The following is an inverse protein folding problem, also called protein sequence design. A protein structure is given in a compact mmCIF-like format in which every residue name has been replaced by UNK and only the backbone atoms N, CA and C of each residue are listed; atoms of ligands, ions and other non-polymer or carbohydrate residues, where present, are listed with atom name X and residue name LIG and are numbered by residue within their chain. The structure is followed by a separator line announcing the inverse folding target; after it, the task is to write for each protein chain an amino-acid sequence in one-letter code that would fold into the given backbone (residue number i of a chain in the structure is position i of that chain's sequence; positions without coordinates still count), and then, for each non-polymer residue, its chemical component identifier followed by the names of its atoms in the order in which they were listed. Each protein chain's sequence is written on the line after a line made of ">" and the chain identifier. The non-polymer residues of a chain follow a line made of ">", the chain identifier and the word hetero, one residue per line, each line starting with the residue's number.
data_IF_300107495883
#
_entry.id   IF_300107495883
#
_cell.length_a   1.000
_cell.length_b   1.000
_cell.length_c   1.000
_cell.angle_alpha   90.00
_cell.angle_beta   90.00
_cell.angle_gamma   90.00
#
_symmetry.space_group_name_H-M   'P 1'
#
loop_
_entity.id
_entity.type
_entity.pdbx_description
1 polymer ?
#
# COMPACT_ATOMS: atom_id res chain seq x y z
N UNK A 1 -22.95 21.47 -9.81
CA UNK A 1 -22.94 20.46 -8.80
C UNK A 1 -23.26 18.96 -9.72
N UNK A 2 -23.89 18.95 -10.81
CA UNK A 2 -24.53 17.52 -11.26
C UNK A 2 -22.85 17.21 -12.06
N UNK A 3 -22.33 17.72 -12.62
CA UNK A 3 -20.73 17.43 -12.99
C UNK A 3 -20.11 16.60 -12.01
N UNK A 4 -19.80 17.36 -10.67
CA UNK A 4 -18.87 16.61 -9.52
C UNK A 4 -19.47 15.43 -9.30
N UNK A 5 -20.78 15.00 -9.21
CA UNK A 5 -21.45 14.03 -9.14
C UNK A 5 -21.11 12.95 -9.98
N UNK A 6 -21.18 13.25 -11.28
CA UNK A 6 -20.99 12.32 -12.31
C UNK A 6 -19.55 11.64 -12.02
N UNK A 7 -18.00 12.34 -11.99
CA UNK A 7 -16.95 11.74 -11.76
C UNK A 7 -16.61 10.99 -10.55
N UNK A 8 -17.95 10.99 -9.72
CA UNK A 8 -18.12 10.43 -8.10
C UNK A 8 -18.21 8.70 -8.73
N UNK A 9 -19.16 8.78 -9.61
CA UNK A 9 -19.64 7.46 -9.84
C UNK A 9 -18.68 6.29 -10.09
N UNK A 10 -17.72 6.71 -11.11
CA UNK A 10 -17.05 5.47 -11.28
C UNK A 10 -15.79 5.40 -10.88
N UNK A 11 -14.99 6.74 -10.11
CA UNK A 11 -14.62 6.12 -9.12
C UNK A 11 -14.40 5.05 -8.32
N UNK A 12 -16.16 5.30 -7.55
CA UNK A 12 -16.38 4.15 -6.78
C UNK A 12 -16.84 3.04 -7.64
N UNK A 13 -17.57 2.91 -8.95
CA UNK A 13 -17.68 1.53 -9.43
C UNK A 13 -16.17 0.85 -9.69
N UNK A 14 -15.30 1.77 -10.14
CA UNK A 14 -14.03 0.88 -10.67
C UNK A 14 -13.31 0.62 -9.04
N UNK A 15 -13.09 1.43 -7.90
CA UNK A 15 -12.66 0.51 -6.68
C UNK A 15 -13.49 -0.23 -5.99
N UNK A 16 -14.92 -0.13 -5.90
CA UNK A 16 -15.48 -1.08 -5.64
C UNK A 16 -15.27 -2.98 -6.40
N UNK A 17 -15.45 -2.70 -7.85
CA UNK A 17 -14.99 -4.41 -8.62
C UNK A 17 -13.56 -4.71 -8.57
N UNK A 18 -12.36 -3.70 -7.96
CA UNK A 18 -10.93 -3.97 -8.08
C UNK A 18 -11.01 -4.84 -6.41
N UNK A 19 -12.04 -4.15 -5.57
CA UNK A 19 -12.00 -5.01 -4.33
C UNK A 19 -12.77 -6.11 -3.77
N UNK A 20 -13.75 -6.30 -4.79
CA UNK A 20 -14.17 -7.24 -4.86
C UNK A 20 -13.13 -8.41 -5.90
N UNK A 21 -13.04 -8.20 -6.94
CA UNK A 21 -11.61 -8.98 -7.71
C UNK A 21 -10.32 -9.69 -6.79
N UNK A 22 -10.39 -8.45 -5.73
CA UNK A 22 -8.75 -8.69 -4.40
C UNK A 22 -9.25 -9.82 -3.79
N UNK A 23 -10.50 -9.12 -3.35
CA UNK A 23 -11.28 -10.58 -2.17
C UNK A 23 -11.44 -11.86 -2.69
N UNK A 24 -11.74 -11.89 -4.14
CA UNK A 24 -11.96 -13.35 -4.49
C UNK A 24 -10.51 -13.94 -5.01
N UNK A 25 -9.37 -12.95 -5.40
CA UNK A 25 -8.22 -13.26 -5.85
C UNK A 25 -7.08 -13.79 -4.71
N UNK A 26 -7.35 -13.59 -3.46
CA UNK A 26 -6.59 -13.67 -1.95
C UNK A 26 -6.03 -14.61 -1.69
N UNK A 27 -6.43 -15.64 -2.43
CA UNK A 27 -6.10 -17.29 -2.25
C UNK A 27 -4.80 -17.60 -2.79
N UNK A 28 -4.60 -16.76 -4.42
CA UNK A 28 -3.93 -16.84 -5.31
C UNK A 28 -2.52 -16.36 -4.88
N UNK A 29 -3.01 -15.53 -4.13
CA UNK A 29 -1.69 -14.56 -3.36
C UNK A 29 -1.21 -14.70 -1.80
N UNK A 30 -2.14 -15.15 -1.29
CA UNK A 30 -1.80 -15.49 -0.34
C UNK A 30 -1.68 -17.13 0.69
N UNK A 31 -0.49 -17.49 1.11
CA UNK A 31 -0.55 -18.67 1.63
C UNK A 31 -0.87 -19.21 3.12
N UNK A 32 -1.61 -19.76 3.23
CA UNK A 32 -2.00 -20.19 4.62
C UNK A 32 -0.95 -20.79 5.67
N UNK A 33 -0.79 -20.03 6.73
CA UNK A 33 0.38 -20.73 7.77
C UNK A 33 -0.71 -21.11 8.98
N UNK A 34 -0.58 -22.14 8.95
CA UNK A 34 -0.85 -23.06 10.23
C UNK A 34 -0.15 -22.49 11.54
N UNK A 35 -1.12 -21.82 12.13
CA UNK A 35 -0.93 -21.49 13.11
C UNK A 35 -1.54 -21.81 14.53
N UNK A 36 -1.07 -22.45 15.72
CA UNK A 36 -1.94 -22.66 17.10
C UNK A 36 -3.15 -21.28 17.95
N UNK A 37 -2.96 -19.92 17.32
CA UNK A 37 -3.50 -19.32 17.27
C UNK A 37 -4.67 -18.94 16.10
N UNK A 38 -5.86 -18.33 17.16
CA UNK A 38 -7.52 -17.83 16.55
C UNK A 38 -7.17 -17.36 15.00
N UNK A 39 -8.25 -17.48 13.75
CA UNK A 39 -8.17 -17.30 12.64
C UNK A 39 -7.93 -15.87 12.22
N UNK A 40 -7.33 -14.41 13.17
CA UNK A 40 -7.43 -12.91 13.28
C UNK A 40 -6.00 -12.80 13.21
N UNK A 41 -5.65 -14.01 13.60
CA UNK A 41 -3.70 -13.45 13.88
C UNK A 41 -3.22 -14.21 12.46
N UNK A 42 -3.94 -14.92 10.94
CA UNK A 42 -3.73 -14.74 10.33
C UNK A 42 -3.32 -13.62 9.14
N UNK A 43 -1.96 -13.40 8.46
CA UNK A 43 -1.50 -12.61 7.70
C UNK A 43 -2.39 -11.65 7.07
N UNK A 44 -3.31 -12.53 6.12
CA UNK A 44 -4.39 -11.95 5.10
C UNK A 44 -5.71 -11.73 5.99
N UNK A 45 -5.82 -11.63 7.29
CA UNK A 45 -7.48 -10.98 7.60
C UNK A 45 -7.04 -9.75 7.47
N UNK A 46 -6.04 -9.00 8.11
CA UNK A 46 -6.30 -7.26 7.96
C UNK A 46 -6.13 -7.17 6.91
N UNK A 47 -5.58 -7.64 5.29
CA UNK A 47 -5.92 -6.93 4.17
C UNK A 47 -7.05 -6.84 3.92
N UNK A 48 -7.72 -8.49 4.26
CA UNK A 48 -9.11 -8.85 3.87
C UNK A 48 -10.13 -8.01 4.01
N UNK A 49 -9.84 -7.61 5.69
CA UNK A 49 -11.09 -6.85 6.39
C UNK A 49 -10.86 -5.30 5.86
N UNK A 50 -9.81 -5.30 5.70
CA UNK A 50 -9.54 -3.21 5.06
C UNK A 50 -10.35 -3.19 3.55
N UNK A 51 -9.94 -4.59 2.43
CA UNK A 51 -10.55 -4.53 1.44
C UNK A 51 -12.73 -4.98 1.42
N UNK A 52 -12.54 -5.62 2.32
CA UNK A 52 -14.00 -5.37 3.01
C UNK A 52 -14.72 -4.67 3.26
N UNK A 53 -14.37 -3.44 4.22
CA UNK A 53 -14.83 -1.93 4.38
C UNK A 53 -14.52 -1.22 3.25
N UNK A 54 -13.62 -0.89 2.41
CA UNK A 54 -13.62 -0.47 1.06
C UNK A 54 -14.60 -0.73 0.28
N UNK A 55 -14.82 -2.10 -0.33
CA UNK A 55 -15.50 -2.33 -0.93
C UNK A 55 -17.00 -2.37 -0.95
N UNK A 56 -17.44 -2.52 0.50
CA UNK A 56 -18.76 -1.75 1.26
C UNK A 56 -19.14 -0.63 1.65
N UNK A 57 -18.15 0.57 1.71
CA UNK A 57 -18.36 1.61 1.82
C UNK A 57 -18.73 1.97 0.33
N UNK A 58 -17.58 1.56 -0.75
CA UNK A 58 -17.57 2.15 -2.17
C UNK A 58 -19.35 1.72 -2.84
N UNK A 59 -19.93 0.58 -2.23
CA UNK A 59 -20.58 0.25 -3.11
C UNK A 59 -21.71 1.12 -2.50
N UNK A 60 -21.94 1.23 -1.56
CA UNK A 60 -23.16 2.17 -0.69
C UNK A 60 -22.95 3.57 -1.17
N UNK A 61 -21.76 4.02 -1.55
CA UNK A 61 -21.44 5.37 -2.08
C UNK A 61 -22.07 5.34 -3.45
N UNK A 62 -21.64 3.99 -4.93
CA UNK A 62 -21.87 3.92 -5.78
C UNK A 62 -23.67 3.53 -5.59
N UNK A 63 -24.41 2.98 -5.19
CA UNK A 63 -25.84 3.00 -4.78
C UNK A 63 -26.34 4.61 -4.97
N UNK A 64 -25.85 5.05 -3.74
CA UNK A 64 -26.58 6.76 -3.67
C UNK A 64 -26.66 7.65 -4.64
N UNK A 65 -25.05 7.24 -5.86
CA UNK A 65 -24.91 7.90 -6.93
C UNK A 65 -25.47 7.80 -8.01
N UNK A 66 -26.23 6.29 -8.15
CA UNK A 66 -26.57 5.32 -9.40
C UNK A 66 -27.88 6.17 -10.22
N UNK A 67 -28.11 7.33 -10.01
CA UNK A 67 -29.47 7.98 -10.83
C UNK A 67 -28.90 8.52 -12.09
N UNK A 68 -29.67 8.19 -13.16
CA UNK A 68 -29.24 8.45 -14.65
C UNK A 68 -29.35 9.66 -14.71
N UNK A 69 -28.39 10.13 -15.46
CA UNK A 69 -28.60 11.86 -15.79
C UNK A 69 -28.29 11.63 -16.95
N UNK A 70 -29.09 12.28 -17.87
CA UNK A 70 -29.75 12.35 -19.71
C UNK A 70 -28.03 13.08 -20.05
N UNK A 71 -27.06 12.85 -20.82
CA UNK A 71 -26.51 13.43 -21.63
C UNK A 71 -25.31 12.97 -21.06
N UNK A 72 -24.89 11.89 -20.55
CA UNK A 72 -23.67 11.52 -20.00
C UNK A 72 -22.24 11.55 -21.29
N UNK A 73 -21.37 12.12 -20.84
CA UNK A 73 -19.83 12.03 -21.65
C UNK A 73 -19.54 10.44 -21.45
N UNK A 74 -18.54 9.85 -22.48
CA UNK A 74 -18.03 8.66 -22.77
C UNK A 74 -17.43 8.45 -21.31
N UNK A 75 -17.50 7.21 -20.32
CA UNK A 75 -17.05 6.69 -19.61
C UNK A 75 -15.54 7.03 -19.18
N UNK A 76 -14.64 6.41 -20.14
CA UNK A 76 -13.36 6.84 -20.40
C UNK A 76 -12.62 7.81 -20.37
N UNK A 77 -13.63 8.94 -20.82
CA UNK A 77 -13.48 10.69 -20.37
C UNK A 77 -13.68 10.97 -18.93
N UNK A 78 -14.82 10.39 -18.36
CA UNK A 78 -14.66 10.90 -17.02
C UNK A 78 -14.22 10.57 -15.81
N UNK A 79 -13.40 8.95 -16.46
CA UNK A 79 -12.72 8.14 -15.43
C UNK A 79 -11.03 9.33 -15.55
N UNK A 80 -10.81 9.25 -16.81
CA UNK A 80 -9.24 10.10 -16.28
C UNK A 80 -9.46 11.80 -16.31
N UNK A 81 -10.92 12.10 -16.11
CA UNK A 81 -10.54 13.46 -15.63
C UNK A 81 -11.03 13.65 -14.05
N UNK A 82 -11.55 12.32 -13.71
CA UNK A 82 -11.92 12.33 -11.82
C UNK A 82 -10.67 11.76 -11.45
N UNK A 83 -9.42 11.16 -11.99
CA UNK A 83 -8.07 10.81 -11.78
C UNK A 83 -7.25 12.19 -11.40
N UNK A 84 -7.01 13.51 -11.74
CA UNK A 84 -6.91 14.25 -11.56
C UNK A 84 -7.03 14.48 -9.97
N UNK A 85 -8.21 14.90 -10.01
CA UNK A 85 -8.58 14.90 -8.40
C UNK A 85 -7.80 14.04 -7.32
N UNK A 86 -7.82 13.03 -8.09
CA UNK A 86 -7.62 11.89 -7.37
C UNK A 86 -6.16 11.52 -7.19
N UNK A 87 -5.26 12.31 -7.58
CA UNK A 87 -3.72 12.63 -7.98
C UNK A 87 -2.96 12.19 -7.27
N UNK A 88 -3.40 12.74 -5.67
CA UNK A 88 -2.62 11.96 -4.55
C UNK A 88 -2.55 10.59 -4.24
N UNK A 89 -3.88 10.23 -4.66
CA UNK A 89 -3.91 8.53 -4.23
C UNK A 89 -3.48 7.88 -5.20
N UNK A 90 -3.39 8.11 -6.49
CA UNK A 90 -2.70 7.55 -7.29
C UNK A 90 -1.24 7.77 -6.86
N UNK A 91 -0.36 8.81 -7.09
CA UNK A 91 0.79 8.92 -6.65
C UNK A 91 1.41 8.00 -5.31
N UNK A 92 0.30 8.29 -4.32
CA UNK A 92 0.79 7.45 -3.05
C UNK A 92 0.61 5.76 -3.74
N UNK A 93 -0.25 5.45 -4.11
CA UNK A 93 -0.03 4.15 -4.53
C UNK A 93 0.94 3.54 -5.39
N UNK A 94 1.23 4.41 -6.64
CA UNK A 94 2.34 3.83 -7.04
C UNK A 94 4.35 3.93 -6.17
N UNK A 95 4.16 5.39 -5.26
CA UNK A 95 5.14 4.65 -4.13
C UNK A 95 4.96 3.77 -3.34
N UNK A 96 3.51 3.34 -3.22
CA UNK A 96 3.57 2.54 -2.12
C UNK A 96 4.23 0.65 -3.21
N UNK A 97 3.57 0.67 -4.44
CA UNK A 97 4.15 -0.19 -5.22
C UNK A 97 5.43 -0.41 -5.42
N UNK A 98 6.35 0.92 -5.67
CA UNK A 98 7.90 1.05 -5.77
C UNK A 98 8.64 0.29 -4.66
N UNK A 99 7.88 0.90 -3.70
CA UNK A 99 8.36 0.13 -2.17
C UNK A 99 8.17 -0.87 -2.03
N UNK A 100 6.93 -1.75 -1.73
CA UNK A 100 7.19 -3.36 -1.91
C UNK A 100 8.29 -4.22 -2.87
N UNK A 101 8.38 -3.36 -4.08
CA UNK A 101 9.38 -4.03 -4.99
C UNK A 101 10.81 -3.91 -4.52
N UNK A 102 11.14 -2.52 -3.95
CA UNK A 102 12.07 -2.05 -3.37
C UNK A 102 13.27 -2.92 -2.46
N UNK A 103 11.70 -3.40 -1.44
CA UNK A 103 12.14 -4.44 -0.15
C UNK A 103 13.27 -5.32 -0.79
N UNK A 104 12.66 -6.07 -2.10
CA UNK A 104 13.43 -7.46 -2.16
C UNK A 104 14.67 -7.00 -3.24
N UNK A 105 15.15 -5.50 -3.48
CA UNK A 105 16.38 -5.34 -4.19
C UNK A 105 17.12 -4.45 -3.09
N UNK A 106 16.68 -3.50 -1.82
CA UNK A 106 17.47 -3.03 -1.28
C UNK A 106 17.03 -2.81 -0.18
N UNK A 107 16.55 -4.07 0.60
CA UNK A 107 16.73 -4.37 1.85
C UNK A 107 15.45 -3.48 2.76
N UNK A 108 14.54 -3.65 3.36
CA UNK A 108 12.79 -3.43 4.27
C UNK A 108 13.55 -1.83 4.77
N UNK A 109 14.55 -1.82 6.01
CA UNK A 109 15.04 -0.46 6.44
C UNK A 109 15.50 0.60 5.34
N UNK A 110 16.03 0.41 4.90
CA UNK A 110 15.92 1.21 3.50
C UNK A 110 15.05 2.11 2.55
N UNK A 111 14.19 0.28 1.78
CA UNK A 111 13.11 1.02 1.43
C UNK A 111 12.16 1.56 2.28
N UNK A 112 11.25 1.27 3.07
CA UNK A 112 10.98 2.02 4.41
C UNK A 112 11.19 3.55 4.49
N UNK A 113 12.47 4.14 4.59
CA UNK A 113 12.51 5.14 5.21
C UNK A 113 12.78 6.14 3.73
N UNK A 114 12.87 5.18 2.57
CA UNK A 114 13.34 6.01 1.42
C UNK A 114 11.08 6.37 1.18
N UNK A 115 10.64 5.60 1.48
CA UNK A 115 9.10 5.32 1.14
C UNK A 115 8.80 6.34 2.40
N UNK A 116 8.96 6.45 3.39
CA UNK A 116 8.37 7.70 4.54
C UNK A 116 8.99 8.94 3.97
N UNK A 117 10.35 9.24 3.59
CA UNK A 117 10.68 10.40 3.18
C UNK A 117 9.92 10.91 2.05
N UNK A 118 9.49 10.33 1.08
CA UNK A 118 9.07 10.66 -0.08
C UNK A 118 7.50 10.79 0.20
N UNK A 119 6.79 10.29 1.22
CA UNK A 119 5.51 10.97 1.79
C UNK A 119 5.65 12.25 2.42
N UNK A 120 6.86 12.16 3.35
CA UNK A 120 7.17 13.52 3.71
C UNK A 120 7.19 14.83 3.21
N UNK A 121 8.24 14.20 1.90
CA UNK A 121 7.85 15.25 0.73
C UNK A 121 7.07 15.98 -0.31
N UNK A 122 6.37 14.74 -0.29
CA UNK A 122 4.87 14.76 -0.92
C UNK A 122 4.02 15.82 0.00
N UNK A 123 4.09 15.38 1.29
CA UNK A 123 3.36 16.38 1.76
C UNK A 123 3.54 18.01 2.40
N UNK A 124 5.15 17.83 1.79
CA UNK A 124 6.05 19.78 1.92
C UNK A 124 6.06 19.98 3.32
N UNK A 125 6.48 18.69 3.72
CA UNK A 125 7.07 19.03 5.06
C UNK A 125 8.82 18.46 5.36
N UNK A 126 9.16 18.70 4.78
CA UNK A 126 10.88 18.53 4.28
C UNK A 126 11.58 19.15 5.23
N UNK A 127 11.72 19.30 6.35
CA UNK A 127 12.98 20.00 7.29
C UNK A 127 13.47 19.16 8.20
N UNK A 128 14.82 19.19 8.70
CA UNK A 128 15.62 18.38 9.75
C UNK A 128 14.98 17.46 10.74
N UNK A 129 14.04 18.25 11.04
CA UNK A 129 13.03 17.45 12.26
C UNK A 129 12.26 16.65 11.75
N UNK A 130 11.59 17.00 10.46
CA UNK A 130 10.96 15.64 10.17
C UNK A 130 11.90 14.07 9.30
N UNK A 131 12.84 14.70 8.65
CA UNK A 131 13.67 13.80 8.66
C UNK A 131 14.69 12.85 9.52
N UNK A 132 14.92 13.59 10.44
CA UNK A 132 15.23 13.31 11.90
C UNK A 132 14.11 11.99 12.15
N UNK A 133 12.48 12.01 12.51
CA UNK A 133 11.51 11.91 12.85
C UNK A 133 11.05 10.68 12.04
N UNK A 134 11.58 10.80 10.60
CA UNK A 134 11.82 9.55 9.89
C UNK A 134 12.71 8.65 10.29
N UNK A 135 13.61 8.47 10.42
CA UNK A 135 15.05 7.86 10.65
C UNK A 135 14.32 7.33 12.41
N UNK A 136 13.78 8.02 13.12
CA UNK A 136 13.37 7.58 14.56
C UNK A 136 12.48 6.73 14.31
N UNK A 137 11.40 6.78 13.62
CA UNK A 137 9.94 6.36 13.36
C UNK A 137 10.74 4.68 12.55
N UNK A 138 11.35 4.98 11.23
CA UNK A 138 12.06 3.67 10.56
C UNK A 138 12.54 3.23 12.08
N UNK A 139 13.33 3.09 12.40
CA UNK A 139 14.18 2.43 13.79
C UNK A 139 13.22 1.76 14.69
N UNK A 140 12.49 2.26 15.20
CA UNK A 140 11.35 1.97 16.27
C UNK A 140 10.38 1.06 15.43
N UNK A 141 10.35 0.94 14.25
CA UNK A 141 8.99 -0.19 12.92
C UNK A 141 9.72 -1.21 12.92
N UNK A 142 11.37 -1.39 12.39
CA UNK A 142 12.62 -2.20 12.85
C UNK A 142 12.82 -2.88 14.02
N UNK A 143 12.65 -2.29 15.17
CA UNK A 143 12.74 -2.79 16.48
C UNK A 143 11.31 -3.58 16.78
N UNK A 144 10.60 -3.04 17.11
CA UNK A 144 9.16 -3.64 16.55
C UNK A 144 8.99 -5.16 15.91
N UNK A 145 9.62 -5.10 14.59
CA UNK A 145 9.32 -6.21 13.84
C UNK A 145 10.18 -7.36 13.92
N UNK A 146 11.45 -6.72 14.83
CA UNK A 146 12.53 -7.89 14.80
C UNK A 146 12.69 -8.23 16.11
N UNK A 147 12.73 -7.29 16.96
CA UNK A 147 12.47 -7.98 18.72
C UNK A 147 10.75 -8.27 19.06
N UNK A 148 10.18 -7.17 18.92
CA UNK A 148 9.03 -7.66 18.89
C UNK A 148 8.15 -8.91 18.60
N UNK A 149 8.44 -8.67 17.02
CA UNK A 149 7.60 -9.76 16.37
C UNK A 149 8.14 -10.84 15.76
N UNK A 150 9.70 -10.84 15.93
CA UNK A 150 10.71 -11.75 15.60
C UNK A 150 10.76 -12.35 13.94
N UNK A 151 10.25 -10.92 12.92
CA UNK A 151 10.35 -11.52 11.77
C UNK A 151 11.68 -11.21 10.69
N UNK A 152 11.63 -12.09 10.31
CA UNK A 152 13.38 -12.04 9.43
C UNK A 152 12.73 -11.81 8.17
N UNK A 153 13.54 -10.71 7.70
CA UNK A 153 13.26 -9.60 6.47
C UNK A 153 14.27 -10.79 5.22
N UNK A 154 13.64 -11.41 4.08
CA UNK A 154 13.92 -12.04 3.51
C UNK A 154 15.36 -11.57 3.04
N UNK A 155 16.07 -12.45 2.38
CA UNK A 155 17.75 -12.05 1.58
C UNK A 155 17.65 -10.81 0.62
N UNK A 156 18.42 -9.72 0.80
CA UNK A 156 18.92 -8.48 0.13
C UNK A 156 19.44 -8.57 -0.85
N UNK A 157 18.78 -8.57 -2.44
CA UNK A 157 19.59 -9.19 -3.57
C UNK A 157 20.64 -8.07 -3.98
N UNK A 158 20.45 -6.96 -3.76
CA UNK A 158 21.86 -5.90 -3.72
C UNK A 158 23.36 -6.27 -2.35
N UNK A 159 22.92 -6.73 -1.04
CA UNK A 159 23.48 -7.38 -0.38
C UNK A 159 24.63 -8.54 -1.20
N UNK A 160 23.71 -9.34 -1.64
CA UNK A 160 24.57 -10.44 -2.34
C UNK A 160 25.01 -10.39 -3.67
N UNK A 161 25.16 -9.56 -4.07
CA UNK A 161 26.09 -8.68 -5.35
C UNK A 161 26.83 -7.97 -4.67
N UNK A 162 26.91 -6.95 -3.29
CA UNK A 162 27.85 -6.25 -3.11
C UNK A 162 28.58 -6.83 -2.14
N UNK A 163 28.43 -7.88 -1.40
CA UNK A 163 29.13 -7.87 -0.17
C UNK A 163 29.44 -9.46 -0.39
N UNK A 164 30.18 -10.14 0.50
CA UNK A 164 30.65 -11.62 0.78
C UNK A 164 31.26 -11.98 2.02
N UNK A 165 31.16 -13.27 2.46
CA UNK A 165 31.30 -13.68 3.52
C UNK A 165 31.09 -13.87 4.73
N UNK A 166 31.67 -12.96 5.85
CA UNK A 166 30.97 -12.93 7.41
C UNK A 166 30.19 -11.19 7.23
N UNK A 167 30.81 -10.28 6.05
CA UNK A 167 30.41 -9.38 5.82
C UNK A 167 28.89 -9.47 5.11
N UNK A 168 28.65 -10.09 4.07
CA UNK A 168 26.57 -10.19 3.89
C UNK A 168 26.03 -11.11 5.01
N UNK A 169 26.84 -11.78 5.71
CA UNK A 169 25.99 -12.55 6.90
C UNK A 169 25.73 -11.69 8.15
N UNK A 170 26.41 -10.78 7.97
CA UNK A 170 25.92 -9.78 8.58
C UNK A 170 24.90 -8.52 8.77
N UNK A 171 25.04 -8.31 7.09
CA UNK A 171 24.26 -7.65 6.24
C UNK A 171 22.88 -7.80 6.02
N UNK A 172 22.76 -8.77 5.76
CA UNK A 172 21.34 -9.95 5.75
C UNK A 172 20.93 -10.52 7.31
N UNK A 173 21.66 -10.75 8.12
CA UNK A 173 21.18 -10.86 9.62
C UNK A 173 20.79 -9.61 10.03
N UNK A 174 20.80 -8.17 10.05
CA UNK A 174 21.34 -6.96 10.78
C UNK A 174 20.19 -5.74 10.09
N UNK A 175 20.22 -5.72 8.68
CA UNK A 175 19.85 -5.04 8.28
C UNK A 175 18.27 -5.30 6.80
#
# INVERSE_FOLDING_TARGET
>A
MEYEHRKSKLFFLFITIISIYLIFTYQSHTVEIKRDHGWYTQPYVAPLFGLGILAFFSFIKLLLVIRPIEGEKSLLESFVESLGYYRMVFITGILFFVYVNAITIIGFTLSTMLFVLSIVWLSRLISAIWVLNTFIAVALIVLIFRVGVNIWIPDVALYEKLFSGETLWFMNKYF
#
